data_IF_727290668667
#
_entry.id   IF_727290668667
#
_cell.length_a   1.000
_cell.length_b   1.000
_cell.length_c   1.000
_cell.angle_alpha   90.00
_cell.angle_beta   90.00
_cell.angle_gamma   90.00
#
_symmetry.space_group_name_H-M   'P 1'
#
loop_
_entity.id
_entity.type
_entity.pdbx_description
1 polymer ?
#
# COMPACT_ATOMS: atom_id res chain seq x y z
N UNK A 1 23.52 14.14 -4.42
CA UNK A 1 23.09 15.70 -4.40
C UNK A 1 23.49 16.62 -2.96
N UNK A 2 23.90 17.67 -2.96
CA UNK A 2 24.20 18.16 -1.85
C UNK A 2 22.82 18.83 -1.58
N UNK A 3 22.32 18.60 -0.55
CA UNK A 3 21.37 19.39 0.42
C UNK A 3 21.47 21.00 0.91
N UNK A 4 20.92 21.63 0.42
CA UNK A 4 20.98 23.45 1.26
C UNK A 4 19.42 23.59 1.95
N UNK A 5 19.93 24.04 2.80
CA UNK A 5 18.79 24.27 4.10
C UNK A 5 18.95 25.68 5.30
N UNK A 6 18.44 25.96 5.28
CA UNK A 6 19.06 27.38 6.65
C UNK A 6 18.59 26.58 8.06
N UNK A 7 19.53 27.01 8.99
CA UNK A 7 19.01 26.93 10.57
C UNK A 7 18.96 28.51 11.36
N UNK A 8 18.15 27.88 12.30
CA UNK A 8 17.93 29.57 12.86
C UNK A 8 17.93 28.61 14.66
N UNK A 9 18.79 29.61 15.31
CA UNK A 9 18.88 29.99 16.88
C UNK A 9 17.66 29.21 17.39
N UNK A 10 16.86 30.06 17.39
CA UNK A 10 15.20 29.83 18.00
C UNK A 10 14.45 30.22 16.89
N UNK A 11 13.07 29.68 17.35
CA UNK A 11 11.82 30.42 16.34
C UNK A 11 11.26 31.70 16.65
N UNK A 12 11.87 32.09 17.58
CA UNK A 12 11.41 33.84 17.66
C UNK A 12 12.11 34.80 16.75
N UNK A 13 13.34 34.32 16.13
CA UNK A 13 13.85 34.97 15.49
C UNK A 13 14.06 35.17 13.84
N UNK A 14 14.09 35.83 13.11
CA UNK A 14 13.49 36.07 11.57
C UNK A 14 15.32 35.46 11.00
N UNK A 15 16.57 35.81 11.45
CA UNK A 15 17.54 35.35 11.02
C UNK A 15 17.96 34.26 11.25
N UNK A 16 18.36 34.05 9.39
CA UNK A 16 18.83 32.10 9.19
C UNK A 16 20.16 32.29 8.81
N UNK A 17 20.66 31.08 8.80
CA UNK A 17 22.22 30.75 8.60
C UNK A 17 21.91 29.57 7.29
N UNK A 18 22.67 29.89 6.23
CA UNK A 18 22.22 28.66 5.20
C UNK A 18 23.61 28.04 5.61
N UNK A 19 23.20 25.97 5.46
CA UNK A 19 24.07 25.40 5.91
C UNK A 19 23.69 24.21 4.46
N UNK A 20 25.04 23.31 4.35
CA UNK A 20 24.65 22.27 3.89
C UNK A 20 25.24 21.08 4.11
N UNK A 21 24.63 19.80 3.32
CA UNK A 21 25.53 18.61 3.44
C UNK A 21 25.04 17.99 2.16
N UNK A 22 25.85 16.56 2.18
CA UNK A 22 26.50 15.93 0.87
C UNK A 22 25.20 15.10 0.49
N UNK A 23 24.62 14.52 1.46
CA UNK A 23 23.26 13.80 1.43
C UNK A 23 22.36 14.19 2.08
N UNK A 24 21.44 13.00 2.07
CA UNK A 24 20.04 12.94 3.32
C UNK A 24 20.67 11.98 4.39
N UNK A 25 21.46 11.04 4.45
CA UNK A 25 21.88 10.32 4.86
C UNK A 25 22.79 11.51 6.00
N UNK A 26 23.86 11.99 5.72
CA UNK A 26 24.31 12.97 6.23
C UNK A 26 23.93 13.83 7.23
N UNK A 27 22.88 14.56 6.33
CA UNK A 27 21.82 15.46 7.12
C UNK A 27 20.55 14.32 8.44
N UNK A 28 20.54 13.23 8.09
CA UNK A 28 20.10 12.34 9.19
C UNK A 28 20.95 12.15 10.21
N UNK A 29 22.00 11.53 9.91
CA UNK A 29 23.10 10.65 10.83
C UNK A 29 23.27 12.53 12.03
N UNK A 30 23.84 13.35 11.26
CA UNK A 30 24.02 14.46 11.83
C UNK A 30 22.97 15.28 12.72
N UNK A 31 21.70 14.73 12.51
CA UNK A 31 20.69 15.54 13.57
C UNK A 31 19.42 14.92 13.91
N UNK A 32 19.44 13.49 13.34
CA UNK A 32 18.23 12.55 13.60
C UNK A 32 18.26 11.77 14.26
N UNK A 33 19.31 10.84 13.56
CA UNK A 33 19.93 9.86 14.33
C UNK A 33 19.75 10.00 16.01
N UNK A 34 20.14 10.76 16.71
CA UNK A 34 19.83 10.90 17.91
C UNK A 34 19.43 12.41 18.08
N UNK A 35 18.05 12.48 17.95
CA UNK A 35 17.31 13.76 18.59
C UNK A 35 17.36 14.20 19.67
N UNK A 36 18.03 15.50 19.99
CA UNK A 36 17.97 16.69 21.01
C UNK A 36 16.59 15.85 21.93
N UNK A 37 16.67 15.86 22.66
CA UNK A 37 15.19 15.77 24.45
C UNK A 37 15.35 16.45 25.11
N UNK A 38 14.25 17.75 24.86
CA UNK A 38 13.66 18.93 25.59
C UNK A 38 12.61 19.08 25.85
N UNK A 39 12.37 19.53 27.35
CA UNK A 39 11.09 19.79 28.18
C UNK A 39 10.85 21.02 27.24
N UNK A 40 11.35 21.94 27.32
CA UNK A 40 10.99 23.06 26.63
C UNK A 40 11.37 23.30 24.95
N UNK A 41 10.58 23.62 24.14
CA UNK A 41 10.85 24.10 22.85
C UNK A 41 11.13 25.52 22.55
N UNK A 42 10.72 26.40 22.61
CA UNK A 42 11.11 27.62 22.32
C UNK A 42 12.17 27.87 22.26
N UNK A 43 13.27 27.56 23.10
CA UNK A 43 14.24 28.10 22.50
C UNK A 43 15.74 26.81 21.54
N UNK A 44 14.61 25.99 21.19
CA UNK A 44 15.11 25.04 19.78
C UNK A 44 15.88 25.50 18.42
N UNK A 45 16.11 24.48 18.28
CA UNK A 45 17.69 25.26 17.08
C UNK A 45 16.73 24.83 15.82
N UNK A 46 15.65 25.39 14.78
CA UNK A 46 15.12 24.74 13.49
C UNK A 46 15.73 24.78 12.57
N UNK A 47 15.35 24.15 11.53
CA UNK A 47 15.74 24.43 9.96
C UNK A 47 14.56 24.71 9.06
N UNK A 48 14.69 25.10 7.65
CA UNK A 48 14.07 25.50 6.91
C UNK A 48 14.55 24.48 5.65
N UNK A 49 13.69 23.74 4.90
CA UNK A 49 14.70 22.99 3.70
C UNK A 49 15.08 23.89 2.69
N UNK A 50 15.29 25.38 2.73
CA UNK A 50 15.64 26.11 1.88
C UNK A 50 16.77 26.81 2.00
N UNK A 51 17.67 27.31 1.04
CA UNK A 51 18.52 28.43 1.08
C UNK A 51 18.72 29.95 1.10
N UNK A 52 18.79 31.35 1.60
CA UNK A 52 18.34 32.14 1.23
C UNK A 52 19.48 33.00 0.59
N UNK A 53 19.22 34.21 0.30
CA UNK A 53 19.87 35.27 -0.20
C UNK A 53 20.29 36.27 0.61
N UNK A 54 19.38 36.58 0.98
CA UNK A 54 19.28 37.43 2.74
C UNK A 54 18.76 36.75 3.21
N UNK A 55 19.69 36.80 4.68
CA UNK A 55 19.67 35.77 6.04
C UNK A 55 18.50 36.10 6.57
N UNK A 56 17.38 36.36 6.10
CA UNK A 56 16.39 36.89 6.77
C UNK A 56 14.81 35.32 5.97
N UNK A 57 14.14 34.91 6.90
CA UNK A 57 12.86 34.76 6.91
C UNK A 57 11.85 35.14 6.10
N UNK A 58 11.59 35.36 4.96
CA UNK A 58 10.53 35.82 3.77
C UNK A 58 10.74 34.96 2.63
N UNK A 59 9.30 34.70 1.95
CA UNK A 59 9.97 34.06 0.57
C UNK A 59 10.35 34.65 -0.15
N UNK A 60 10.70 36.08 -0.34
CA UNK A 60 11.63 36.73 -1.22
C UNK A 60 12.61 36.26 -1.13
N UNK A 61 13.11 35.92 -0.08
CA UNK A 61 14.62 35.90 0.13
C UNK A 61 14.88 34.38 0.17
N UNK A 62 13.87 33.46 -0.32
CA UNK A 62 14.46 32.02 -1.09
C UNK A 62 14.80 32.00 -2.20
N UNK A 63 15.69 31.19 -1.90
CA UNK A 63 16.88 31.22 -3.54
C UNK A 63 16.25 29.82 -4.27
N UNK A 64 16.11 28.92 -2.93
CA UNK A 64 15.95 27.44 -3.44
C UNK A 64 15.81 26.22 -2.50
N UNK A 65 14.94 25.40 -2.97
CA UNK A 65 14.44 24.17 -1.92
C UNK A 65 15.40 23.11 -2.45
N UNK A 66 15.88 22.05 -1.19
CA UNK A 66 16.62 20.67 -1.45
C UNK A 66 15.67 19.74 -1.20
N UNK A 67 14.53 20.32 -0.14
CA UNK A 67 14.37 18.78 0.65
C UNK A 67 12.49 19.38 0.24
N UNK A 68 11.58 18.19 0.23
CA UNK A 68 10.06 18.07 0.22
C UNK A 68 9.87 17.99 1.29
N UNK A 69 9.06 18.76 2.30
CA UNK A 69 8.62 18.40 3.99
C UNK A 69 6.90 18.49 3.80
N UNK A 70 6.21 18.19 4.38
CA UNK A 70 4.99 17.52 5.24
C UNK A 70 5.08 17.40 6.34
N UNK A 71 4.83 18.27 7.11
CA UNK A 71 3.95 18.14 8.57
C UNK A 71 2.82 17.60 8.38
N UNK A 72 2.59 16.24 9.16
CA UNK A 72 1.10 16.16 9.36
C UNK A 72 0.97 16.14 11.13
N UNK A 73 0.50 17.15 10.87
CA UNK A 73 -0.23 17.52 12.57
C UNK A 73 -1.89 17.22 12.75
N UNK A 74 -2.32 16.32 12.56
CA UNK A 74 -3.44 15.84 13.65
C UNK A 74 -4.09 15.87 14.95
N UNK A 75 -4.99 16.32 14.94
CA UNK A 75 -5.76 17.12 16.20
C UNK A 75 -6.94 16.34 16.60
N UNK A 76 -6.90 15.33 17.85
CA UNK A 76 -7.75 14.58 18.49
C UNK A 76 -9.32 16.01 18.28
N UNK A 77 -10.44 15.51 18.00
CA UNK A 77 -11.83 15.97 18.10
C UNK A 77 -12.14 17.01 17.31
N UNK A 78 -10.94 17.51 16.13
CA UNK A 78 -11.22 18.01 15.10
C UNK A 78 -11.51 17.19 13.69
N UNK A 79 -12.30 16.22 13.63
CA UNK A 79 -13.24 15.18 12.97
C UNK A 79 -12.45 13.96 12.24
N UNK A 80 -10.59 13.90 12.73
CA UNK A 80 -10.01 13.03 12.11
C UNK A 80 -9.98 11.40 13.27
N UNK A 81 -10.32 11.59 13.84
CA UNK A 81 -10.72 10.45 15.45
C UNK A 81 -10.95 9.31 14.70
N UNK A 82 -11.99 9.02 13.62
CA UNK A 82 -11.69 7.59 12.99
C UNK A 82 -10.82 7.41 11.15
N UNK A 83 -10.04 8.64 10.71
CA UNK A 83 -9.51 8.70 9.77
C UNK A 83 -7.87 9.13 9.90
N UNK A 84 -7.46 8.59 10.93
CA UNK A 84 -5.67 9.28 11.44
C UNK A 84 -5.23 8.32 10.40
N UNK A 85 -4.30 8.97 9.92
CA UNK A 85 -3.01 8.55 9.24
C UNK A 85 -1.99 8.25 10.21
N UNK A 86 -1.96 6.70 10.39
CA UNK A 86 -0.17 6.20 11.45
C UNK A 86 0.71 6.25 10.05
N UNK A 87 1.90 6.60 10.98
CA UNK A 87 3.31 6.68 10.48
C UNK A 87 3.84 5.10 9.83
N UNK A 88 3.01 4.16 9.97
CA UNK A 88 3.44 3.09 9.34
C UNK A 88 2.88 3.15 7.60
N UNK A 89 1.66 3.81 7.90
CA UNK A 89 1.36 3.89 6.41
C UNK A 89 1.63 4.69 5.30
N UNK A 90 2.10 5.90 6.21
CA UNK A 90 2.75 6.95 4.96
C UNK A 90 4.21 6.12 5.08
N UNK A 91 4.72 5.83 6.01
CA UNK A 91 6.57 4.81 5.42
C UNK A 91 6.23 4.04 4.23
N UNK A 92 4.66 3.06 4.02
CA UNK A 92 4.72 2.47 3.53
C UNK A 92 4.18 3.00 2.16
N UNK A 93 3.80 3.64 1.91
CA UNK A 93 3.39 5.03 0.58
C UNK A 93 4.83 5.15 0.21
N UNK A 94 5.64 5.46 0.85
CA UNK A 94 7.10 6.25 0.68
C UNK A 94 8.12 4.90 0.19
N UNK A 95 8.24 3.75 0.77
CA UNK A 95 8.66 2.39 0.31
C UNK A 95 7.78 2.08 -0.93
N UNK A 96 6.50 2.25 -1.25
CA UNK A 96 6.29 2.13 -2.26
C UNK A 96 6.55 2.53 -4.01
N UNK A 97 6.43 3.68 -3.81
CA UNK A 97 7.51 4.80 -4.80
C UNK A 97 8.58 4.57 -4.27
N UNK A 98 9.16 3.67 -3.63
CA UNK A 98 10.86 3.78 -3.76
C UNK A 98 11.67 4.65 -3.53
N UNK A 99 11.18 5.64 -2.76
CA UNK A 99 11.24 7.27 -2.17
C UNK A 99 12.77 7.11 -1.31
N UNK A 100 13.82 7.65 -1.49
CA UNK A 100 14.57 8.46 -0.62
C UNK A 100 14.01 9.08 0.82
N UNK A 101 13.90 8.63 1.58
CA UNK A 101 12.84 9.57 2.66
C UNK A 101 13.40 9.05 4.08
N UNK A 102 13.19 9.95 4.87
CA UNK A 102 13.03 9.95 6.62
C UNK A 102 12.12 10.53 7.40
N UNK A 103 11.56 10.01 8.25
CA UNK A 103 10.00 10.50 9.00
C UNK A 103 10.58 10.66 10.45
N UNK A 104 9.90 11.36 10.91
CA UNK A 104 10.34 11.76 12.32
C UNK A 104 9.05 12.49 12.84
N UNK A 105 8.76 12.18 14.22
CA UNK A 105 7.56 12.65 15.11
C UNK A 105 8.58 14.02 15.78
N UNK A 106 7.85 15.15 16.29
CA UNK A 106 8.25 16.22 16.79
C UNK A 106 7.54 15.98 18.23
N UNK A 107 8.03 17.29 19.08
CA UNK A 107 7.55 17.68 20.75
C UNK A 107 6.11 17.53 21.00
N UNK A 108 5.38 18.14 19.80
CA UNK A 108 3.81 17.95 20.24
C UNK A 108 3.03 16.52 20.23
N UNK A 109 3.91 15.47 19.17
CA UNK A 109 3.43 14.38 19.01
C UNK A 109 2.91 13.96 20.68
N UNK A 110 1.52 13.35 20.64
CA UNK A 110 1.05 12.02 21.32
C UNK A 110 0.87 11.10 20.93
N UNK A 111 0.73 10.14 21.42
CA UNK A 111 0.08 8.03 21.34
C UNK A 111 -1.08 8.55 20.60
N UNK A 112 -1.94 9.61 21.10
CA UNK A 112 -3.47 9.35 20.97
C UNK A 112 -3.49 10.43 19.34
N UNK A 113 -2.39 11.44 19.05
CA UNK A 113 -2.99 12.59 18.54
C UNK A 113 -1.48 12.44 17.80
N UNK A 114 -1.01 11.58 16.83
CA UNK A 114 0.66 11.46 16.00
C UNK A 114 0.86 12.44 15.30
N UNK A 115 1.62 13.45 15.35
CA UNK A 115 2.59 14.51 14.57
C UNK A 115 3.90 14.06 13.97
N UNK A 116 3.91 14.00 12.72
CA UNK A 116 5.12 13.49 12.03
C UNK A 116 5.84 14.25 10.89
N UNK A 117 6.73 14.20 10.68
CA UNK A 117 7.04 14.97 9.33
C UNK A 117 7.26 13.45 8.45
N UNK A 118 7.33 14.25 7.16
CA UNK A 118 7.77 13.42 6.22
C UNK A 118 9.06 14.45 5.45
N UNK A 119 10.19 13.80 5.23
CA UNK A 119 11.29 14.25 4.49
C UNK A 119 11.59 13.46 3.18
N UNK A 120 11.69 13.94 1.79
CA UNK A 120 11.98 13.71 0.69
C UNK A 120 12.72 14.29 -0.16
N UNK A 121 14.12 13.74 -0.23
CA UNK A 121 14.64 13.92 -1.14
C UNK A 121 14.60 14.36 -2.99
N UNK A 122 14.45 15.44 -3.24
CA UNK A 122 14.66 15.48 -5.02
C UNK A 122 15.30 15.64 -5.54
N UNK A 123 16.07 14.83 -6.73
CA UNK A 123 16.77 14.71 -7.48
C UNK A 123 17.82 16.11 -7.49
N UNK A 124 17.53 17.34 -7.80
CA UNK A 124 18.10 18.31 -8.02
C UNK A 124 17.20 19.51 -6.91
N UNK A 125 18.24 20.72 -6.42
CA UNK A 125 17.09 21.90 -5.99
C UNK A 125 16.15 22.45 -6.76
N UNK A 126 15.10 22.94 -6.52
CA UNK A 126 14.06 23.78 -7.06
C UNK A 126 14.06 25.11 -6.60
N UNK A 127 13.68 25.89 -7.69
CA UNK A 127 13.40 27.07 -7.65
C UNK A 127 12.20 28.14 -6.53
N UNK A 128 12.48 29.04 -5.91
CA UNK A 128 11.00 29.04 -5.35
C UNK A 128 9.65 29.04 -6.25
N UNK A 129 9.44 29.44 -7.27
CA UNK A 129 8.92 29.45 -8.21
C UNK A 129 8.05 28.41 -8.64
N UNK A 130 8.93 27.22 -8.14
CA UNK A 130 8.46 25.76 -8.72
C UNK A 130 8.27 25.32 -7.64
N UNK A 131 7.90 25.29 -6.25
CA UNK A 131 7.80 25.08 -5.01
C UNK A 131 6.85 24.29 -4.80
N UNK A 132 5.30 25.07 -4.97
CA UNK A 132 3.78 25.28 -5.20
C UNK A 132 3.58 23.96 -6.11
N UNK A 133 3.83 24.02 -7.40
CA UNK A 133 3.89 22.68 -8.33
C UNK A 133 4.46 21.57 -7.66
N UNK A 134 5.33 21.37 -7.55
CA UNK A 134 6.42 20.22 -6.99
C UNK A 134 5.52 19.71 -5.89
N UNK A 135 5.47 20.89 -4.48
CA UNK A 135 5.00 20.18 -3.21
C UNK A 135 3.14 19.78 -3.36
N UNK A 136 2.55 20.60 -4.53
CA UNK A 136 1.19 19.58 -5.07
C UNK A 136 1.27 18.25 -5.71
N UNK A 137 2.09 18.35 -6.51
CA UNK A 137 2.27 16.99 -7.82
C UNK A 137 2.84 15.88 -6.25
N UNK A 138 3.49 15.64 -5.57
CA UNK A 138 4.79 15.20 -4.80
C UNK A 138 3.21 15.07 -3.22
N UNK A 139 2.43 15.60 -2.96
CA UNK A 139 1.12 15.28 -1.81
C UNK A 139 0.39 14.63 -2.38
N UNK A 140 -0.56 14.97 -3.90
CA UNK A 140 -1.25 14.27 -4.63
C UNK A 140 -1.20 12.50 -5.02
N UNK A 141 0.62 12.90 -5.13
CA UNK A 141 1.01 11.16 -5.42
C UNK A 141 1.31 10.11 -4.22
N UNK A 142 1.31 11.22 -2.63
CA UNK A 142 1.22 10.34 -1.54
C UNK A 142 -0.29 10.07 -1.09
N UNK A 143 -1.05 10.90 -1.28
CA UNK A 143 -2.49 11.12 -0.71
C UNK A 143 -3.27 10.17 -1.45
N UNK A 144 -2.70 9.99 -2.82
CA UNK A 144 -3.74 8.44 -3.72
C UNK A 144 -3.21 7.31 -2.61
N UNK A 145 -2.34 7.05 -2.27
CA UNK A 145 -1.93 5.89 -1.28
C UNK A 145 -2.85 6.06 0.17
N UNK A 146 -3.27 7.20 0.56
CA UNK A 146 -3.77 7.55 1.65
C UNK A 146 -5.19 7.69 1.43
N UNK A 147 -6.20 8.05 0.41
CA UNK A 147 -7.38 8.01 0.04
C UNK A 147 -7.79 9.59 0.23
N UNK A 148 -7.29 10.24 0.18
CA UNK A 148 -7.20 11.91 0.52
C UNK A 148 -7.26 12.69 1.82
N UNK A 149 -6.42 11.37 2.96
CA UNK A 149 -6.83 11.45 3.92
C UNK A 149 -5.47 12.77 4.57
N UNK A 150 -4.41 12.60 3.86
CA UNK A 150 -2.84 13.23 3.82
C UNK A 150 -3.36 14.91 3.59
N UNK A 151 -4.02 15.46 2.45
CA UNK A 151 -4.37 16.76 2.25
C UNK A 151 -5.35 17.25 3.66
N UNK A 152 -5.97 16.54 4.43
CA UNK A 152 -6.85 17.27 5.77
C UNK A 152 -5.85 17.34 6.60
N UNK A 153 -4.84 16.63 6.80
CA UNK A 153 -4.08 16.43 7.96
C UNK A 153 -2.85 17.13 7.88
N UNK A 154 -1.75 17.31 6.88
CA UNK A 154 -0.81 19.00 6.53
C UNK A 154 -0.83 19.79 7.32
N UNK A 155 -0.32 19.97 8.24
CA UNK A 155 0.25 21.83 8.36
C UNK A 155 -0.05 22.48 7.12
N UNK A 156 -0.53 23.10 6.40
CA UNK A 156 -0.67 24.28 5.59
C UNK A 156 0.78 25.02 5.38
N UNK A 157 1.49 25.03 6.28
CA UNK A 157 3.05 26.02 6.36
C UNK A 157 4.22 25.37 4.49
N UNK A 158 3.48 23.91 4.36
CA UNK A 158 3.86 23.19 3.04
C UNK A 158 4.03 24.64 1.79
N UNK A 159 3.19 25.36 1.88
CA UNK A 159 2.54 26.37 0.67
C UNK A 159 3.64 27.45 0.37
N UNK A 160 4.09 27.96 2.12
CA UNK A 160 5.20 28.52 2.40
C UNK A 160 6.42 28.52 2.92
N UNK A 161 7.97 28.19 1.33
CA UNK A 161 9.02 27.89 1.90
C UNK A 161 9.72 28.19 3.29
N UNK A 162 9.50 29.70 3.34
CA UNK A 162 10.24 30.37 4.31
C UNK A 162 9.20 30.38 5.91
N UNK A 163 7.77 29.72 5.80
CA UNK A 163 7.53 29.44 6.84
C UNK A 163 7.83 27.80 7.58
N UNK A 164 8.15 27.33 6.46
CA UNK A 164 8.49 25.47 6.60
C UNK A 164 9.62 25.28 7.82
N UNK A 165 9.35 25.83 8.72
CA UNK A 165 10.66 25.68 9.98
C UNK A 165 9.98 24.73 11.02
N UNK A 166 11.29 23.34 11.36
CA UNK A 166 11.26 22.35 11.95
C UNK A 166 12.01 22.14 12.79
N UNK A 167 11.58 21.66 13.84
CA UNK A 167 12.63 21.14 15.10
C UNK A 167 13.50 19.60 15.25
N UNK A 168 14.30 19.90 15.73
CA UNK A 168 15.18 18.68 15.80
C UNK A 168 15.18 17.68 16.94
N UNK A 169 13.97 18.23 17.72
CA UNK A 169 14.25 17.80 18.89
C UNK A 169 12.74 17.37 19.24
N UNK A 170 12.87 15.99 20.30
CA UNK A 170 11.68 14.95 20.72
C UNK A 170 11.34 15.05 22.33
N UNK A 171 10.45 14.91 22.50
CA UNK A 171 9.29 14.84 23.98
C UNK A 171 9.84 14.14 25.00
N UNK A 172 10.59 14.31 26.05
CA UNK A 172 10.69 13.35 27.06
C UNK A 172 10.36 12.40 27.30
N UNK A 173 9.36 12.21 27.39
CA UNK A 173 7.95 10.88 27.36
C UNK A 173 8.33 10.36 26.72
N UNK A 174 8.76 10.52 25.31
CA UNK A 174 9.29 9.86 23.99
C UNK A 174 10.64 9.45 23.73
N UNK A 175 11.39 8.80 24.42
CA UNK A 175 13.06 8.36 24.46
C UNK A 175 13.14 7.81 23.38
N UNK A 176 11.90 6.71 23.40
CA UNK A 176 12.49 5.87 21.58
C UNK A 176 11.94 6.64 20.26
N UNK A 177 11.43 7.43 20.42
CA UNK A 177 11.61 8.61 18.85
C UNK A 177 11.27 7.70 18.06
N UNK A 178 10.07 7.83 17.31
CA UNK A 178 9.73 7.65 15.91
C UNK A 178 10.09 8.07 14.51
N UNK A 179 11.09 7.08 14.18
CA UNK A 179 11.78 8.04 13.17
C UNK A 179 12.56 6.03 12.49
N UNK A 180 11.98 6.60 11.28
CA UNK A 180 12.44 5.77 9.95
C UNK A 180 13.49 6.78 8.90
N UNK A 181 14.03 5.63 8.82
CA UNK A 181 14.79 5.86 7.36
C UNK A 181 15.54 4.94 6.49
N UNK A 182 14.97 5.38 5.02
CA UNK A 182 15.09 4.66 4.11
C UNK A 182 15.99 5.14 3.20
N UNK A 183 17.10 4.97 2.97
CA UNK A 183 18.28 5.15 1.80
C UNK A 183 18.24 4.30 0.87
N UNK A 184 17.71 2.97 0.42
CA UNK A 184 17.90 2.32 -0.31
C UNK A 184 17.19 3.19 -1.95
N UNK A 185 16.01 3.99 -1.47
CA UNK A 185 15.46 4.56 -2.20
C UNK A 185 15.90 5.23 -3.24
N UNK A 186 15.32 5.63 -4.04
CA UNK A 186 15.90 7.26 -5.32
C UNK A 186 14.85 8.16 -5.39
N UNK A 187 16.07 9.27 -5.24
CA UNK A 187 14.91 10.94 -5.03
C UNK A 187 13.68 11.02 -6.10
N UNK A 188 13.29 12.01 -5.75
CA UNK A 188 12.06 12.31 -6.46
C UNK A 188 12.58 12.77 -7.75
N UNK A 189 11.96 12.82 -8.80
CA UNK A 189 12.53 13.55 -10.09
C UNK A 189 11.30 14.54 -10.15
N UNK A 190 12.00 15.91 -9.99
CA UNK A 190 11.40 17.40 -10.23
C UNK A 190 11.11 17.66 -11.42
N UNK A 191 11.53 17.11 -12.52
CA UNK A 191 11.21 17.67 -14.11
C UNK A 191 9.42 16.76 -13.79
N UNK A 192 9.65 15.66 -13.45
CA UNK A 192 8.53 14.53 -13.73
C UNK A 192 6.83 15.14 -12.61
N UNK A 193 7.66 15.52 -11.39
CA UNK A 193 6.58 16.33 -10.50
C UNK A 193 6.15 17.82 -10.83
N UNK A 194 7.29 18.51 -12.09
CA UNK A 194 6.73 19.60 -12.89
C UNK A 194 5.77 19.55 -14.02
N UNK A 195 5.92 18.75 -14.82
CA UNK A 195 5.26 18.18 -16.04
C UNK A 195 4.01 17.65 -15.50
N UNK A 196 3.88 16.84 -14.09
CA UNK A 196 2.25 16.82 -13.39
C UNK A 196 1.10 17.95 -13.30
N UNK A 197 1.71 18.89 -13.73
CA UNK A 197 1.08 20.18 -13.24
C UNK A 197 0.13 20.21 -12.28
N UNK A 198 -0.10 19.74 -10.99
CA UNK A 198 -0.26 19.44 -9.96
C UNK A 198 -0.88 20.58 -8.87
N UNK A 199 -2.35 20.81 -8.97
CA UNK A 199 -2.86 22.01 -8.15
C UNK A 199 -3.77 21.48 -6.84
N UNK A 200 -3.36 20.28 -6.77
CA UNK A 200 -3.75 19.66 -5.32
C UNK A 200 -3.02 19.92 -4.07
N UNK A 201 -4.03 20.70 -3.37
CA UNK A 201 -4.32 21.24 -1.89
C UNK A 201 -3.97 22.47 -2.36
N UNK A 202 -3.72 23.21 -3.43
CA UNK A 202 -3.07 24.51 -3.26
C UNK A 202 -4.47 25.36 -2.93
N UNK A 203 -5.57 25.18 -3.91
CA UNK A 203 -7.08 26.21 -4.17
C UNK A 203 -7.74 25.65 -2.62
N UNK A 204 -7.40 24.53 -1.64
CA UNK A 204 -8.20 24.00 -0.66
C UNK A 204 -8.07 24.68 0.09
N UNK A 205 -9.05 25.75 0.61
CA UNK A 205 -9.21 26.06 2.20
C UNK A 205 -10.13 24.71 3.26
N UNK A 206 -9.20 23.65 3.54
CA UNK A 206 -10.01 22.84 4.10
C UNK A 206 -10.13 23.12 5.54
N UNK A 207 -11.76 23.16 5.45
CA UNK A 207 -12.11 23.19 6.76
C UNK A 207 -12.71 21.85 7.23
N UNK A 208 -12.27 21.38 8.35
CA UNK A 208 -12.66 20.11 9.04
C UNK A 208 -14.11 19.93 8.66
N UNK A 209 -14.63 18.91 7.88
CA UNK A 209 -15.81 18.64 8.34
C UNK A 209 -16.27 18.79 9.73
N UNK A 210 -17.66 19.02 9.48
CA UNK A 210 -18.52 18.64 10.37
C UNK A 210 -18.51 16.92 11.02
N UNK A 211 -18.08 16.40 12.13
CA UNK A 211 -18.07 15.70 12.81
C UNK A 211 -18.73 14.32 12.15
N UNK A 212 -18.50 13.40 11.37
CA UNK A 212 -19.18 12.51 10.60
C UNK A 212 -20.47 11.67 11.99
N UNK A 213 -21.50 11.87 11.71
CA UNK A 213 -22.52 10.64 12.77
C UNK A 213 -22.54 9.61 12.59
N UNK A 214 -21.95 8.76 13.16
CA UNK A 214 -21.91 7.52 13.12
C UNK A 214 -23.35 6.96 13.14
N UNK A 215 -23.32 6.38 11.90
CA UNK A 215 -24.62 5.88 11.11
C UNK A 215 -23.91 4.85 11.63
N UNK A 216 -24.79 3.97 12.41
CA UNK A 216 -24.53 2.13 12.89
C UNK A 216 -24.41 1.67 12.01
N UNK A 217 -25.25 2.30 10.68
CA UNK A 217 -25.46 1.39 9.44
C UNK A 217 -24.13 1.99 8.33
N UNK A 218 -23.07 1.04 7.90
CA UNK A 218 -22.22 1.17 6.85
C UNK A 218 -22.09 2.30 6.66
N UNK A 219 -21.06 2.85 7.68
CA UNK A 219 -19.82 4.25 7.38
C UNK A 219 -19.01 3.35 6.33
N UNK A 220 -17.95 4.87 6.16
CA UNK A 220 -17.22 4.19 5.25
C UNK A 220 -16.45 3.44 5.10
N UNK A 221 -16.07 2.70 6.63
CA UNK A 221 -15.64 1.88 7.21
C UNK A 221 -15.93 0.27 6.56
N UNK A 222 -17.10 0.18 6.80
CA UNK A 222 -17.60 -0.87 6.17
C UNK A 222 -17.56 -1.11 4.36
N UNK A 223 -17.39 -0.48 3.86
CA UNK A 223 -17.31 -0.78 2.32
C UNK A 223 -16.05 -0.56 1.94
N UNK A 224 -15.17 -0.28 2.33
CA UNK A 224 -13.40 -0.30 2.64
C UNK A 224 -12.74 -2.10 3.30
N UNK A 225 -13.86 -1.81 3.65
CA UNK A 225 -13.17 -3.50 4.20
C UNK A 225 -14.17 -4.83 3.35
N UNK A 226 -15.01 -4.37 2.86
CA UNK A 226 -15.84 -5.27 1.62
C UNK A 226 -14.84 -5.29 0.40
N UNK A 227 -14.64 -4.14 -0.02
CA UNK A 227 -13.30 -3.80 -1.06
C UNK A 227 -11.94 -4.33 -1.11
N UNK A 228 -11.67 -4.63 0.57
CA UNK A 228 -10.28 -5.06 1.30
C UNK A 228 -10.57 -6.53 0.89
N UNK A 229 -11.40 -6.80 1.51
CA UNK A 229 -11.69 -8.68 1.22
C UNK A 229 -11.61 -9.17 -0.03
N UNK A 230 -12.45 -8.17 -1.33
CA UNK A 230 -12.37 -8.71 -2.22
C UNK A 230 -10.88 -8.68 -3.19
N UNK A 231 -10.14 -7.55 -2.71
CA UNK A 231 -8.40 -7.87 -2.95
C UNK A 231 -7.59 -9.17 -2.58
N UNK A 232 -7.94 -9.12 -0.99
CA UNK A 232 -6.84 -9.89 -0.31
C UNK A 232 -7.79 -11.61 -0.98
N UNK A 233 -8.90 -11.84 -1.04
CA UNK A 233 -8.95 -13.33 -1.50
C UNK A 233 -8.71 -13.07 -3.33
N UNK A 234 -7.87 -12.10 -4.72
CA UNK A 234 -7.53 -12.04 -5.29
C UNK A 234 -6.22 -11.93 -5.66
N UNK A 235 -5.16 -11.51 -4.43
CA UNK A 235 -4.06 -10.84 -4.60
C UNK A 235 -3.00 -12.15 -4.78
N UNK A 236 -3.31 -13.51 -4.88
CA UNK A 236 -2.79 -14.45 -5.33
C UNK A 236 -2.76 -15.14 -6.41
N UNK A 237 -4.08 -14.85 -6.78
CA UNK A 237 -4.56 -15.19 -8.25
C UNK A 237 -4.98 -14.64 -8.69
N UNK A 238 -4.78 -13.12 -9.49
CA UNK A 238 -5.47 -12.47 -10.27
C UNK A 238 -4.41 -11.05 -9.95
N UNK A 239 -4.29 -10.96 -11.73
CA UNK A 239 -3.23 -9.28 -11.95
C UNK A 239 -3.80 -8.16 -11.35
N UNK A 240 -3.25 -7.51 -10.84
CA UNK A 240 -3.83 -6.18 -10.82
C UNK A 240 -5.11 -5.33 -11.12
N UNK A 241 -4.91 -5.16 -12.53
CA UNK A 241 -5.62 -5.12 -13.45
C UNK A 241 -7.22 -5.69 -13.56
N UNK A 242 -6.59 -7.03 -13.53
CA UNK A 242 -7.90 -7.93 -12.81
C UNK A 242 -8.71 -7.33 -11.56
N UNK A 243 -8.09 -7.33 -10.54
CA UNK A 243 -8.66 -6.87 -9.17
C UNK A 243 -9.20 -5.65 -9.35
N UNK A 244 -8.47 -4.95 -10.04
CA UNK A 244 -9.31 -3.21 -9.99
C UNK A 244 -10.72 -3.62 -10.80
N UNK A 245 -10.70 -4.33 -11.88
CA UNK A 245 -11.97 -4.52 -12.92
C UNK A 245 -13.15 -5.22 -11.91
N UNK A 246 -12.65 -6.35 -11.10
CA UNK A 246 -13.38 -6.38 -10.17
C UNK A 246 -13.90 -5.60 -9.06
N UNK A 247 -13.17 -5.08 -8.60
CA UNK A 247 -13.39 -3.71 -7.79
C UNK A 247 -14.79 -2.88 -8.08
N UNK A 248 -14.16 -2.30 -9.15
CA UNK A 248 -15.12 -1.51 -10.01
C UNK A 248 -16.66 -1.99 -10.39
N UNK A 249 -16.11 -3.11 -11.24
CA UNK A 249 -17.84 -4.29 -11.44
C UNK A 249 -18.67 -3.81 -9.99
N UNK A 250 -18.29 -4.31 -8.95
CA UNK A 250 -19.22 -4.83 -7.74
C UNK A 250 -19.32 -3.07 -7.23
N UNK A 251 -18.12 -2.25 -7.21
CA UNK A 251 -18.61 -0.61 -7.01
C UNK A 251 -20.10 -0.06 -8.07
N UNK A 252 -19.90 -1.08 -9.37
CA UNK A 252 -21.14 -0.57 -10.51
C UNK A 252 -22.46 -1.22 -10.01
N UNK A 253 -22.09 -2.16 -9.59
CA UNK A 253 -23.31 -3.62 -9.66
C UNK A 253 -24.32 -3.60 -8.47
N UNK A 254 -23.74 -3.68 -7.32
CA UNK A 254 -23.59 -4.04 -5.68
C UNK A 254 -23.90 -2.55 -5.31
N UNK A 255 -23.30 -1.43 -5.39
CA UNK A 255 -23.41 -0.38 -5.09
C UNK A 255 -24.01 0.89 -5.88
N UNK A 256 -24.60 0.60 -6.75
CA UNK A 256 -24.49 1.30 -7.79
C UNK A 256 -25.14 2.35 -7.29
N UNK A 257 -25.98 2.62 -6.15
CA UNK A 257 -27.21 3.53 -5.67
C UNK A 257 -26.11 4.68 -4.53
N UNK A 258 -24.83 4.19 -4.47
CA UNK A 258 -23.97 4.62 -3.45
C UNK A 258 -22.44 4.39 -3.86
N UNK A 259 -21.78 4.99 -4.91
CA UNK A 259 -20.07 3.96 -5.61
C UNK A 259 -19.66 5.06 -4.57
N UNK A 260 -18.31 3.87 -3.95
CA UNK A 260 -17.42 4.14 -3.97
C UNK A 260 -16.53 5.30 -4.46
N UNK A 261 -16.20 4.86 -5.45
CA UNK A 261 -15.28 5.26 -6.10
C UNK A 261 -15.41 6.85 -6.99
N UNK A 262 -16.98 6.87 -6.89
CA UNK A 262 -17.30 8.38 -7.15
C UNK A 262 -17.92 9.20 -5.97
N UNK A 263 -17.59 9.01 -4.84
CA UNK A 263 -17.21 9.70 -3.62
C UNK A 263 -16.87 10.91 -3.94
N UNK A 264 -17.48 12.05 -4.08
CA UNK A 264 -16.81 13.38 -4.20
C UNK A 264 -15.92 13.76 -2.56
N UNK A 265 -16.44 13.46 -2.00
CA UNK A 265 -15.72 13.16 -0.75
C UNK A 265 -14.11 12.99 -0.42
N UNK A 266 -13.88 12.12 -1.12
CA UNK A 266 -12.76 11.59 -1.18
C UNK A 266 -11.76 12.46 -2.49
N UNK A 267 -10.88 13.32 -1.99
CA UNK A 267 -10.35 13.77 -2.96
C UNK A 267 -9.51 13.13 -4.37
N UNK A 268 -9.35 11.96 -3.81
CA UNK A 268 -8.86 10.83 -5.28
C UNK A 268 -9.76 10.84 -5.95
N UNK A 269 -11.19 10.71 -6.15
CA UNK A 269 -12.37 9.97 -6.67
C UNK A 269 -12.83 11.64 -7.64
N UNK A 270 -11.96 12.92 -7.42
CA UNK A 270 -12.47 14.14 -7.71
C UNK A 270 -12.03 13.74 -9.67
N UNK A 271 -12.24 14.24 -10.37
CA UNK A 271 -12.02 14.58 -11.92
C UNK A 271 -10.75 15.71 -11.87
N UNK A 272 -9.47 14.78 -12.79
CA UNK A 272 -8.80 15.67 -12.89
C UNK A 272 -8.85 16.50 -14.25
N UNK A 273 -8.26 18.33 -14.59
CA UNK A 273 -8.39 19.11 -15.35
C UNK A 273 -8.67 18.27 -17.01
N UNK A 274 -9.55 17.97 -17.60
CA UNK A 274 -10.27 17.65 -18.78
C UNK A 274 -10.09 16.34 -18.68
N UNK A 275 -10.86 15.31 -17.48
CA UNK A 275 -10.49 14.17 -16.88
C UNK A 275 -12.24 13.95 -16.82
N UNK A 276 -12.93 13.29 -17.54
CA UNK A 276 -14.50 12.34 -17.08
C UNK A 276 -14.47 12.06 -15.68
N UNK A 277 -15.70 12.05 -15.58
CA UNK A 277 -16.17 11.57 -14.09
C UNK A 277 -16.07 9.80 -13.92
N UNK A 278 -15.87 8.93 -15.27
CA UNK A 278 -15.88 8.00 -15.13
C UNK A 278 -14.28 7.54 -15.41
N UNK A 279 -13.48 8.39 -15.91
CA UNK A 279 -11.73 7.91 -15.87
C UNK A 279 -11.59 8.55 -14.86
N UNK A 280 -12.31 9.49 -14.23
CA UNK A 280 -11.89 9.57 -12.47
C UNK A 280 -11.99 8.31 -11.30
N UNK A 281 -13.49 7.33 -11.49
CA UNK A 281 -13.43 6.57 -10.84
C UNK A 281 -13.01 5.45 -11.03
N UNK A 282 -12.34 5.31 -12.50
CA UNK A 282 -11.80 3.91 -12.92
C UNK A 282 -10.00 4.18 -11.94
N UNK A 283 -9.55 5.73 -12.50
CA UNK A 283 -8.34 5.71 -12.45
C UNK A 283 -8.22 5.65 -10.38
N UNK A 284 -9.18 6.02 -9.71
CA UNK A 284 -9.34 6.18 -8.40
C UNK A 284 -9.31 4.37 -7.54
N UNK A 285 -10.21 3.67 -8.89
CA UNK A 285 -10.54 2.26 -8.19
C UNK A 285 -8.82 1.98 -8.72
N UNK A 286 -8.36 1.98 -9.82
CA UNK A 286 -6.76 1.49 -10.17
C UNK A 286 -5.61 1.64 -8.83
N UNK A 287 -6.25 3.19 -8.05
CA UNK A 287 -4.93 3.42 -6.88
C UNK A 287 -5.82 3.10 -5.89
N UNK A 288 -6.56 2.49 -5.56
CA UNK A 288 -6.88 1.86 -4.53
C UNK A 288 -6.82 0.17 -4.62
N UNK A 289 -7.05 -0.21 -5.78
CA UNK A 289 -6.45 -1.44 -5.95
C UNK A 289 -5.12 -1.74 -5.55
N UNK A 290 -3.90 -0.89 -6.41
CA UNK A 290 -2.82 -0.80 -5.87
C UNK A 290 -2.09 -0.55 -4.36
N UNK A 291 -2.30 0.36 -4.20
CA UNK A 291 -2.11 0.89 -2.38
C UNK A 291 -2.71 -0.23 -1.93
N UNK A 292 -3.51 -1.50 -1.63
CA UNK A 292 -4.23 -2.46 -1.20
C UNK A 292 -3.21 -3.79 -1.36
N UNK A 293 -2.65 -3.78 -2.56
CA UNK A 293 -2.71 -5.28 -3.25
C UNK A 293 -0.79 -4.92 -2.25
N UNK A 294 -0.33 -3.65 -2.24
CA UNK A 294 1.08 -3.25 -1.65
C UNK A 294 1.36 -3.43 -0.25
N UNK A 295 0.06 -3.35 0.23
CA UNK A 295 -0.04 -3.37 2.19
C UNK A 295 -0.21 -4.27 2.62
N UNK A 296 -0.87 -5.31 1.96
CA UNK A 296 -1.02 -6.67 1.63
C UNK A 296 -0.06 -7.76 1.96
N UNK A 297 1.13 -7.36 0.47
CA UNK A 297 2.15 -8.18 0.19
C UNK A 297 3.08 -7.75 1.53
N UNK A 298 3.10 -6.30 1.73
CA UNK A 298 3.85 -6.27 2.87
C UNK A 298 3.53 -7.13 4.17
N UNK A 299 2.27 -7.12 4.37
CA UNK A 299 1.56 -8.03 6.16
C UNK A 299 1.92 -9.82 5.70
N UNK A 300 2.05 -10.17 4.48
CA UNK A 300 2.65 -11.41 4.18
C UNK A 300 3.90 -11.68 3.84
N UNK A 301 4.91 -10.95 4.35
CA UNK A 301 6.44 -10.89 4.22
C UNK A 301 6.97 -12.24 4.52
N UNK A 302 5.92 -13.47 5.49
CA UNK A 302 6.52 -14.73 5.72
C UNK A 302 6.92 -14.93 4.39
N UNK A 303 8.62 -15.00 4.53
CA UNK A 303 9.05 -16.17 3.29
C UNK A 303 8.26 -17.52 3.23
N UNK A 304 7.29 -17.81 2.25
CA UNK A 304 6.48 -19.18 1.82
C UNK A 304 8.36 -19.92 1.71
N UNK A 305 8.01 -21.25 2.35
CA UNK A 305 9.50 -21.77 2.09
C UNK A 305 9.08 -22.41 0.81
N UNK A 306 9.67 -22.22 -0.40
CA UNK A 306 9.92 -22.45 -2.13
C UNK A 306 10.88 -23.40 -2.04
N UNK A 307 11.52 -23.70 -1.22
CA UNK A 307 12.38 -24.99 -1.20
C UNK A 307 11.72 -26.34 -1.63
N UNK A 308 12.26 -27.14 -2.82
CA UNK A 308 11.69 -28.03 -3.31
C UNK A 308 12.47 -29.33 -2.80
N UNK A 309 11.68 -29.71 -1.93
CA UNK A 309 12.20 -31.16 -0.70
C UNK A 309 11.70 -32.56 -1.58
N UNK A 310 12.16 -33.09 -2.59
CA UNK A 310 11.93 -34.12 -2.80
C UNK A 310 11.88 -35.34 -1.89
N UNK A 311 10.21 -35.82 -1.26
CA UNK A 311 10.86 -36.95 -0.36
C UNK A 311 9.57 -38.04 -0.35
N UNK A 312 9.69 -39.15 -0.15
CA UNK A 312 8.77 -40.22 -0.34
C UNK A 312 7.32 -40.22 0.25
N UNK A 313 6.18 -40.01 0.02
CA UNK A 313 5.16 -40.00 0.31
C UNK A 313 5.15 -40.83 2.23
N UNK A 314 4.93 -39.74 3.03
CA UNK A 314 4.98 -40.24 4.20
C UNK A 314 3.40 -40.06 5.11
N UNK A 315 2.89 -39.65 4.54
CA UNK A 315 1.32 -39.51 5.42
C UNK A 315 0.27 -38.93 4.00
N UNK A 316 -0.81 -38.80 4.57
CA UNK A 316 -2.37 -38.75 3.78
C UNK A 316 -3.34 -38.28 4.42
N UNK A 317 -2.58 -37.80 5.97
CA UNK A 317 -3.51 -37.33 6.98
C UNK A 317 -3.54 -35.37 6.16
N UNK A 318 -4.91 -34.71 6.23
CA UNK A 318 -5.01 -32.95 6.29
C UNK A 318 -4.40 -32.57 7.29
N UNK A 319 -3.82 -31.78 6.23
CA UNK A 319 -2.66 -30.56 6.55
C UNK A 319 -3.62 -29.09 7.37
N UNK A 320 -2.87 -28.45 8.09
CA UNK A 320 -3.82 -27.39 8.06
C UNK A 320 -3.69 -26.22 6.69
N UNK A 321 -4.57 -25.24 6.99
CA UNK A 321 -4.15 -24.24 5.70
C UNK A 321 -3.01 -23.89 5.64
N UNK A 322 -2.22 -23.83 4.33
CA UNK A 322 -0.81 -23.08 4.58
C UNK A 322 -0.25 -22.67 2.87
N UNK A 323 0.51 -22.23 2.68
CA UNK A 323 0.72 -22.12 1.45
C UNK A 323 2.12 -23.25 1.12
N UNK A 324 2.27 -23.83 -0.07
CA UNK A 324 3.40 -24.72 -0.57
C UNK A 324 3.65 -24.89 -2.03
N UNK A 325 4.67 -24.68 -2.32
CA UNK A 325 4.93 -25.48 -3.90
C UNK A 325 4.26 -26.98 -3.93
N UNK A 326 4.06 -27.46 -5.12
CA UNK A 326 2.76 -28.27 -5.00
C UNK A 326 2.98 -28.65 -6.55
N UNK A 327 2.90 -30.12 -6.75
CA UNK A 327 3.39 -30.78 -8.12
C UNK A 327 1.86 -31.49 -8.54
N UNK A 328 1.31 -31.48 -9.76
CA UNK A 328 0.37 -31.88 -10.62
C UNK A 328 1.05 -33.67 -10.46
N UNK A 329 0.28 -34.68 -10.00
CA UNK A 329 1.03 -35.53 -10.11
C UNK A 329 0.39 -36.70 -11.44
N UNK A 330 -0.95 -36.89 -11.16
CA UNK A 330 -1.89 -37.85 -12.12
C UNK A 330 -3.15 -36.93 -11.76
N UNK A 331 -4.00 -37.63 -13.06
CA UNK A 331 -5.51 -37.26 -13.07
C UNK A 331 -6.04 -38.78 -13.45
N UNK A 332 -7.30 -38.18 -12.72
CA UNK A 332 -8.50 -39.71 -13.14
C UNK A 332 -9.48 -39.08 -13.26
N UNK A 333 -9.80 -39.40 -14.55
CA UNK A 333 -11.87 -38.68 -15.50
C UNK A 333 -12.12 -40.15 -14.88
N UNK A 334 -13.40 -39.39 -14.25
CA UNK A 334 -14.15 -40.87 -14.13
C UNK A 334 -15.28 -39.90 -13.64
N UNK A 335 -16.75 -39.90 -14.17
CA UNK A 335 -17.79 -39.83 -13.97
C UNK A 335 -18.06 -39.78 -11.94
N UNK A 336 -19.05 -38.87 -12.21
CA UNK A 336 -19.49 -39.19 -9.88
C UNK A 336 -20.43 -39.74 -10.30
N UNK A 337 -21.32 -39.89 -9.39
CA UNK A 337 -22.07 -41.12 -9.15
C UNK A 337 -23.46 -40.80 -9.49
N UNK A 338 -23.76 -39.28 -10.04
CA UNK A 338 -25.25 -39.09 -10.90
C UNK A 338 -24.91 -39.21 -12.54
N UNK A 339 -22.76 -39.26 -12.88
CA UNK A 339 -23.22 -39.14 -14.46
C UNK A 339 -22.42 -37.97 -14.74
N UNK A 340 -22.72 -37.15 -14.13
CA UNK A 340 -21.73 -35.99 -14.27
C UNK A 340 -20.08 -35.99 -14.62
N UNK A 341 -19.81 -35.47 -15.76
CA UNK A 341 -18.50 -35.49 -15.85
C UNK A 341 -17.30 -35.00 -14.41
N UNK A 342 -15.75 -34.97 -14.62
CA UNK A 342 -15.30 -35.05 -13.40
C UNK A 342 -13.55 -35.82 -13.81
N UNK A 343 -13.05 -34.58 -13.06
CA UNK A 343 -11.77 -35.04 -13.05
C UNK A 343 -10.93 -35.07 -11.49
N UNK A 344 -10.56 -35.85 -11.12
CA UNK A 344 -9.68 -35.89 -9.83
C UNK A 344 -8.50 -36.27 -10.07
N UNK A 345 -7.84 -34.55 -9.83
CA UNK A 345 -6.68 -34.59 -9.15
C UNK A 345 -5.63 -35.37 -8.44
N UNK A 346 -4.36 -35.84 -8.32
CA UNK A 346 -3.90 -35.98 -7.29
C UNK A 346 -2.43 -34.90 -7.46
N UNK A 347 -2.34 -34.50 -6.39
CA UNK A 347 -1.24 -33.25 -5.77
C UNK A 347 -0.30 -33.60 -4.78
N UNK A 348 0.83 -33.46 -5.00
CA UNK A 348 1.94 -33.71 -4.34
C UNK A 348 2.73 -32.52 -3.37
N UNK A 349 2.88 -32.63 -2.18
CA UNK A 349 3.04 -31.08 -1.50
C UNK A 349 5.05 -31.39 -1.84
N UNK A 350 5.27 -30.19 -2.49
CA UNK A 350 6.95 -30.19 -2.71
C UNK A 350 8.04 -29.48 -1.96
N UNK A 351 7.58 -28.54 -0.84
CA UNK A 351 7.67 -27.73 0.07
C UNK A 351 7.55 -27.64 1.38
N UNK A 352 7.99 -27.40 2.47
CA UNK A 352 7.95 -27.18 3.66
C UNK A 352 7.57 -28.25 4.41
N UNK A 353 7.30 -28.19 5.33
CA UNK A 353 7.45 -29.58 6.19
C UNK A 353 6.50 -30.49 5.90
N UNK A 354 5.39 -29.79 4.97
CA UNK A 354 4.99 -30.99 4.36
C UNK A 354 4.95 -32.12 3.32
N UNK A 355 5.97 -31.39 2.69
CA UNK A 355 6.89 -32.17 1.03
C UNK A 355 6.90 -33.62 1.70
N UNK A 356 6.60 -33.97 0.43
CA UNK A 356 6.21 -35.46 -0.05
C UNK A 356 4.78 -36.08 0.24
N UNK A 357 4.12 -35.40 1.15
CA UNK A 357 2.85 -35.62 1.24
C UNK A 357 1.68 -35.13 0.41
N UNK A 358 0.25 -36.40 0.27
CA UNK A 358 -0.74 -35.87 -1.15
C UNK A 358 -1.60 -35.81 -0.89
N UNK A 359 -2.61 -35.04 -1.50
CA UNK A 359 -3.85 -34.50 -1.32
C UNK A 359 -4.65 -34.38 -2.75
N UNK A 360 -6.06 -34.47 -2.82
CA UNK A 360 -6.74 -34.70 -3.98
C UNK A 360 -8.06 -33.58 -4.03
N UNK A 361 -7.86 -32.94 -5.26
CA UNK A 361 -8.81 -31.97 -5.56
C UNK A 361 -9.58 -32.47 -7.27
N UNK A 362 -10.84 -32.02 -6.82
CA UNK A 362 -11.70 -32.49 -8.22
C UNK A 362 -12.36 -31.43 -8.93
N UNK A 363 -12.50 -31.20 -10.19
CA UNK A 363 -13.14 -30.63 -11.02
C UNK A 363 -14.23 -31.55 -11.31
N UNK A 364 -15.16 -30.29 -11.68
CA UNK A 364 -16.74 -31.02 -12.37
C UNK A 364 -16.87 -30.06 -13.49
N UNK A 365 -17.08 -30.92 -14.46
CA UNK A 365 -17.83 -30.37 -16.02
C UNK A 365 -19.54 -30.70 -16.12
N UNK A 366 -20.03 -31.17 -17.54
CA UNK A 366 -20.97 -30.74 -18.17
C UNK A 366 -21.96 -32.04 -16.72
N UNK A 367 -22.76 -32.27 -16.70
CA UNK A 367 -24.38 -32.86 -15.92
C UNK A 367 -24.19 -32.72 -14.16
N UNK A 368 -23.37 -31.79 -13.77
CA UNK A 368 -23.10 -31.34 -12.38
C UNK A 368 -23.82 -29.70 -12.01
N UNK A 369 -23.80 -29.37 -10.76
CA UNK A 369 -24.71 -28.17 -10.73
C UNK A 369 -23.42 -26.78 -11.19
N UNK A 370 -24.33 -25.91 -11.17
CA UNK A 370 -23.90 -24.58 -12.54
C UNK A 370 -23.26 -24.06 -11.29
N UNK A 371 -23.39 -24.05 -10.08
CA UNK A 371 -21.96 -23.60 -8.75
C UNK A 371 -20.69 -23.99 -9.00
N UNK A 372 -21.03 -25.84 -9.35
CA UNK A 372 -19.74 -26.31 -9.37
C UNK A 372 -19.06 -26.26 -10.71
N UNK A 373 -19.56 -25.96 -11.81
CA UNK A 373 -19.08 -25.78 -12.66
C UNK A 373 -18.63 -24.61 -13.06
N UNK A 374 -19.40 -23.58 -12.40
CA UNK A 374 -18.24 -22.09 -12.33
C UNK A 374 -17.28 -22.06 -11.34
N UNK A 375 -16.86 -22.99 -10.40
CA UNK A 375 -15.85 -22.93 -9.41
C UNK A 375 -14.96 -23.96 -10.09
N UNK A 376 -15.35 -25.06 -10.87
CA UNK A 376 -14.06 -25.58 -11.78
C UNK A 376 -13.65 -25.03 -12.40
N UNK A 377 -14.35 -24.41 -13.48
CA UNK A 377 -13.55 -23.64 -14.59
C UNK A 377 -12.73 -22.28 -13.86
N UNK A 378 -13.11 -21.86 -12.98
CA UNK A 378 -12.05 -20.46 -12.46
C UNK A 378 -11.03 -21.14 -11.54
N UNK A 379 -10.85 -22.55 -11.13
CA UNK A 379 -9.89 -23.25 -11.16
C UNK A 379 -8.94 -23.46 -12.14
N UNK A 380 -9.56 -24.06 -13.09
CA UNK A 380 -8.83 -24.24 -14.66
C UNK A 380 -8.00 -23.42 -15.15
N UNK A 381 -8.66 -21.95 -15.02
CA UNK A 381 -8.25 -20.88 -15.64
C UNK A 381 -7.09 -20.67 -14.47
N UNK A 382 -7.50 -20.58 -13.33
CA UNK A 382 -6.06 -20.66 -12.49
C UNK A 382 -5.22 -21.50 -12.70
N UNK A 383 -5.24 -22.60 -13.03
CA UNK A 383 -4.27 -23.62 -13.34
C UNK A 383 -3.33 -23.50 -14.40
N UNK A 384 -4.18 -23.07 -15.76
CA UNK A 384 -3.82 -22.62 -16.86
C UNK A 384 -2.67 -21.26 -16.50
N UNK A 385 -3.00 -20.45 -16.27
CA UNK A 385 -2.17 -18.99 -16.00
C UNK A 385 -1.45 -19.57 -14.87
N UNK A 386 -1.06 -19.99 -13.78
CA UNK A 386 0.04 -20.75 -13.26
C UNK A 386 0.79 -21.16 -13.83
N UNK A 387 0.54 -22.35 -14.85
CA UNK A 387 1.78 -23.08 -15.56
C UNK A 387 1.44 -22.68 -16.57
N UNK A 388 1.31 -21.89 -16.61
CA UNK A 388 1.25 -20.96 -18.36
C UNK A 388 0.99 -21.82 -19.58
N UNK A 389 -0.13 -22.48 -19.27
CA UNK A 389 -0.54 -23.57 -20.26
C UNK A 389 -2.20 -23.19 -21.07
N UNK A 390 -2.43 -23.25 -21.67
CA UNK A 390 -3.83 -23.01 -22.62
C UNK A 390 -4.31 -24.24 -21.79
N UNK A 391 -5.91 -23.94 -21.55
CA UNK A 391 -6.89 -25.46 -21.07
C UNK A 391 -8.12 -24.35 -21.42
N UNK A 392 -8.78 -25.48 -22.07
CA UNK A 392 -10.35 -24.47 -23.04
C UNK A 392 -11.58 -25.63 -22.01
N UNK A 393 -10.71 -26.87 -22.06
CA UNK A 393 -12.14 -27.77 -21.69
C UNK A 393 -11.49 -28.35 -19.82
N UNK A 394 -12.69 -29.29 -19.47
CA UNK A 394 -12.16 -29.81 -18.51
C UNK A 394 -10.94 -30.63 -18.40
N UNK A 395 -11.00 -31.36 -19.49
CA UNK A 395 -9.70 -32.40 -19.96
C UNK A 395 -8.55 -32.01 -20.05
N UNK A 396 -8.75 -30.74 -20.57
CA UNK A 396 -6.78 -30.19 -20.56
C UNK A 396 -6.60 -29.87 -19.56
N UNK A 397 -6.67 -30.01 -17.92
CA UNK A 397 -6.41 -30.04 -17.30
C UNK A 397 -4.77 -31.51 -16.54
N UNK A 398 -5.30 -32.41 -17.89
CA UNK A 398 -3.96 -33.13 -17.29
C UNK A 398 -2.76 -32.49 -18.25
N UNK A 399 -2.90 -31.28 -19.24
CA UNK A 399 -1.64 -30.67 -19.64
C UNK A 399 -0.68 -30.00 -18.75
N UNK A 400 -1.36 -29.78 -16.94
CA UNK A 400 -0.59 -29.37 -16.09
C UNK A 400 -0.27 -30.29 -15.30
N UNK A 401 0.06 -32.02 -15.90
CA UNK A 401 0.83 -33.18 -15.24
C UNK A 401 2.88 -32.36 -15.23
N UNK A 402 3.10 -33.04 -13.64
CA UNK A 402 4.18 -32.48 -13.68
C UNK A 402 5.15 -31.37 -13.05
N UNK A 403 3.60 -30.04 -13.47
CA UNK A 403 4.00 -28.86 -13.39
C UNK A 403 4.04 -28.74 -12.06
N UNK A 404 5.06 -27.98 -11.47
CA UNK A 404 5.34 -27.29 -9.89
C UNK A 404 4.80 -25.93 -9.69
N UNK A 405 3.78 -25.53 -8.98
CA UNK A 405 3.44 -24.07 -8.64
C UNK A 405 2.78 -23.56 -7.71
N UNK A 406 3.26 -22.32 -6.72
CA UNK A 406 2.44 -22.31 -5.55
C UNK A 406 1.61 -22.07 -5.71
N UNK A 407 0.92 -22.74 -4.27
CA UNK A 407 -0.54 -23.21 -4.27
C UNK A 407 -0.75 -22.84 -2.41
N UNK A 408 -2.16 -22.32 -2.08
CA UNK A 408 -2.73 -22.45 -0.55
C UNK A 408 -3.26 -23.38 -0.68
N UNK A 409 -2.75 -24.32 0.46
CA UNK A 409 -3.49 -25.45 0.40
C UNK A 409 -4.74 -25.37 1.30
N UNK A 410 -5.64 -25.84 1.34
CA UNK A 410 -7.06 -25.44 2.08
C UNK A 410 -7.50 -26.58 3.11
N UNK A 411 -7.18 -26.39 4.24
CA UNK A 411 -8.03 -27.63 5.21
C UNK A 411 -9.65 -27.25 4.90
N UNK A 412 -10.13 -28.79 4.70
CA UNK A 412 -11.61 -28.87 5.12
C UNK A 412 -11.60 -29.62 6.26
N UNK A 413 -12.46 -29.31 7.28
CA UNK A 413 -12.65 -30.11 8.63
C UNK A 413 -13.90 -31.11 7.90
N UNK A 414 -13.27 -32.70 8.01
CA UNK A 414 -14.11 -33.43 8.05
C UNK A 414 -16.05 -33.50 9.05
N UNK A 415 -17.16 -33.41 8.12
CA UNK A 415 -18.21 -33.40 8.72
C UNK A 415 -19.25 -34.02 8.22
N UNK A 416 -19.98 -34.43 8.73
CA UNK A 416 -21.29 -35.74 8.36
C UNK A 416 -20.46 -37.24 7.97
N UNK A 417 -19.32 -37.38 8.84
CA UNK A 417 -18.94 -38.79 8.54
C UNK A 417 -17.74 -39.00 7.17
N UNK A 418 -17.80 -37.72 6.38
CA UNK A 418 -16.60 -37.50 6.18
C UNK A 418 -15.46 -37.21 6.88
N UNK A 419 -14.05 -37.65 5.93
CA UNK A 419 -12.71 -37.37 6.39
C UNK A 419 -12.53 -36.14 6.75
N UNK A 420 -11.77 -35.25 7.12
CA UNK A 420 -10.74 -34.42 6.97
C UNK A 420 -10.12 -34.84 5.84
N UNK A 421 -10.10 -33.55 5.19
CA UNK A 421 -9.09 -33.48 3.31
C UNK A 421 -8.66 -32.37 3.40
N UNK A 422 -7.53 -31.94 2.26
CA UNK A 422 -7.17 -30.88 1.20
C UNK A 422 -7.58 -30.55 0.55
N UNK A 423 -7.88 -29.40 -0.38
CA UNK A 423 -8.16 -29.22 -1.48
C UNK A 423 -6.87 -27.72 -1.80
N UNK A 424 -7.24 -27.94 -3.27
CA UNK A 424 -6.71 -26.25 -3.48
C UNK A 424 -7.66 -25.49 -2.95
N UNK A 425 -7.05 -24.23 -2.45
CA UNK A 425 -7.76 -23.29 -1.99
C UNK A 425 -7.38 -21.88 -2.60
N UNK A 426 -6.12 -21.63 -3.10
CA UNK A 426 -5.80 -20.83 -4.41
C UNK A 426 -4.86 -21.31 -5.29
N UNK A 427 -4.56 -20.66 -6.55
CA UNK A 427 -3.37 -20.89 -7.07
C UNK A 427 -2.51 -19.58 -7.26
N UNK A 428 -1.16 -19.45 -6.99
CA UNK A 428 -0.16 -18.02 -6.93
C UNK A 428 -0.39 -17.89 -8.35
N UNK A 429 -0.58 -16.91 -8.95
CA UNK A 429 -0.09 -16.66 -10.49
C UNK A 429 1.06 -15.77 -10.78
N UNK A 430 1.97 -15.12 -9.38
CA UNK A 430 2.83 -14.50 -9.25
C UNK A 430 3.43 -15.23 -8.75
N UNK A 431 4.26 -16.75 -9.18
CA UNK A 431 5.41 -16.48 -8.11
C UNK A 431 6.64 -16.13 -9.84
N UNK A 432 7.43 -15.42 -9.89
CA UNK A 432 8.65 -14.59 -9.91
C UNK A 432 9.32 -15.06 -8.57
N UNK A 433 10.14 -16.42 -8.59
CA UNK A 433 11.21 -16.65 -7.86
C UNK A 433 11.97 -15.59 -7.60
N UNK A 434 11.83 -14.80 -6.58
CA UNK A 434 12.95 -13.82 -6.48
C UNK A 434 14.30 -13.96 -6.11
#
# INVERSE_FOLDING_TARGET
>A
MTIRYATQTTASTNYVSNKSTDSLKTLFEKHFEQPKVLVEKTNAMTFVPASFNIPARSDLNVLSSSLIIFDIDQKLGEGYDDDMIALEEIEDALLDLGLEHFLYTSHSHTLTAPRFRVVITPDRPYFHEEHNSICAAMLETLDDFLDGRLLRAIDPCWRVPSQCYYLYTTHPDRHAHAISFYNPGNPVEVLELKLQQSSYGLSMTYKPGASRKATGNTGARGRSYELNRIVGGMITSSTEDEIARRLFEVDNTEHSDDPYFRDMQYPRNRPRQGESPEAAAWRSCQIFAKSHINSIRRKFKKQVDTTIVVKKSESTEAMPTHDAMIKFKSFNSKPTRSGGESVLMELQVMSGVHAGRHFWHRLYGDGNSVMAIKISNSTIQKIAKATNTPMEELQDVIKASGATVMARIKYKPGTNGFKAQNEIGDLHINTVLI
#
